data_IF_885009163351
#
_entry.id   IF_885009163351
#
_cell.length_a   1.000
_cell.length_b   1.000
_cell.length_c   1.000
_cell.angle_alpha   90.00
_cell.angle_beta   90.00
_cell.angle_gamma   90.00
#
_symmetry.space_group_name_H-M   'P 1'
#
loop_
_entity.id
_entity.type
_entity.pdbx_description
1 polymer ?
#
# COMPACT_ATOMS: atom_id res chain seq x y z
N UNK A 1 11.46 4.10 16.25
CA UNK A 1 11.10 2.62 16.39
C UNK A 1 9.94 2.34 16.92
N UNK A 2 8.72 1.90 15.84
CA UNK A 2 7.77 1.24 16.21
C UNK A 2 7.35 0.00 17.06
N UNK A 3 7.31 -0.04 18.22
CA UNK A 3 7.12 -0.98 19.16
C UNK A 3 6.32 -1.97 18.79
N UNK A 4 7.05 -3.77 18.73
CA UNK A 4 6.45 -5.05 18.43
C UNK A 4 5.31 -5.52 19.15
N UNK A 5 3.99 -5.80 18.75
CA UNK A 5 2.76 -6.33 19.86
C UNK A 5 3.99 -7.18 21.19
N UNK A 6 4.70 -7.94 21.03
CA UNK A 6 5.19 -8.54 22.13
C UNK A 6 6.24 -7.48 23.20
N UNK A 7 6.62 -6.23 22.77
CA UNK A 7 7.22 -5.40 23.30
C UNK A 7 6.49 -4.64 24.63
N UNK A 8 5.07 -4.62 23.70
CA UNK A 8 3.92 -3.72 24.12
C UNK A 8 2.95 -4.77 25.66
N UNK A 9 3.20 -6.14 25.24
CA UNK A 9 2.24 -7.33 26.53
C UNK A 9 4.00 -7.47 26.98
N UNK A 10 4.61 -7.39 27.32
CA UNK A 10 6.00 -7.27 27.93
C UNK A 10 6.06 -5.98 29.35
N UNK A 11 5.78 -4.75 28.18
CA UNK A 11 5.03 -3.99 29.06
C UNK A 11 4.41 -3.56 30.17
N UNK A 12 3.63 -4.22 29.41
CA UNK A 12 1.97 -4.76 30.17
C UNK A 12 2.25 -5.20 31.61
N UNK A 13 3.02 -6.34 31.76
CA UNK A 13 3.76 -7.27 32.53
C UNK A 13 4.18 -6.65 33.85
N UNK A 14 4.68 -5.59 33.31
CA UNK A 14 5.59 -4.78 34.51
C UNK A 14 5.27 -3.35 34.55
N UNK A 15 3.92 -2.95 34.31
CA UNK A 15 3.36 -1.91 34.14
C UNK A 15 4.30 -0.47 33.74
N UNK A 16 4.54 -0.63 32.43
CA UNK A 16 5.71 0.24 32.15
C UNK A 16 4.55 0.50 31.09
N UNK A 17 4.80 2.26 31.21
CA UNK A 17 3.83 2.77 30.07
C UNK A 17 4.36 3.13 28.92
N UNK A 18 3.41 2.68 28.13
CA UNK A 18 3.60 2.66 26.44
C UNK A 18 4.54 3.83 25.85
N UNK A 19 4.23 5.27 26.44
CA UNK A 19 5.17 6.28 26.00
C UNK A 19 6.54 6.23 26.10
N UNK A 20 7.29 5.06 27.02
CA UNK A 20 8.75 5.05 27.34
C UNK A 20 9.18 4.05 26.41
N UNK A 21 8.48 2.94 25.36
CA UNK A 21 8.56 2.36 24.99
C UNK A 21 8.90 3.28 22.93
N UNK A 22 8.56 4.08 22.87
CA UNK A 22 8.80 4.77 21.48
C UNK A 22 9.64 5.50 21.60
N UNK A 23 10.58 6.22 20.42
CA UNK A 23 11.61 7.18 20.40
C UNK A 23 10.59 8.09 20.81
N UNK A 24 12.03 9.05 20.62
CA UNK A 24 10.78 10.83 20.96
C UNK A 24 10.36 11.52 19.79
N UNK A 25 10.53 10.97 18.49
CA UNK A 25 10.53 11.21 17.41
C UNK A 25 8.32 11.10 17.88
N UNK A 26 8.19 10.07 17.83
CA UNK A 26 6.75 9.38 17.88
C UNK A 26 6.40 10.04 19.62
N UNK A 27 6.61 10.78 20.29
CA UNK A 27 5.84 11.81 21.19
C UNK A 27 5.18 12.80 20.82
N UNK A 28 3.87 13.10 21.18
CA UNK A 28 3.24 14.05 21.58
C UNK A 28 3.93 15.57 21.24
N UNK A 29 4.59 15.53 22.51
CA UNK A 29 5.19 16.68 22.65
C UNK A 29 6.49 17.34 21.32
N UNK A 30 7.18 16.30 20.80
CA UNK A 30 7.83 16.55 19.33
C UNK A 30 7.09 16.49 18.60
N UNK A 31 6.30 16.50 18.40
CA UNK A 31 4.97 16.94 17.46
C UNK A 31 4.41 18.25 17.74
N UNK A 32 4.03 18.99 18.77
CA UNK A 32 3.84 20.13 19.42
C UNK A 32 5.46 20.87 18.78
N UNK A 33 6.29 20.57 19.05
CA UNK A 33 7.52 21.25 18.96
C UNK A 33 7.69 21.64 17.46
N UNK A 34 7.68 20.54 16.79
CA UNK A 34 7.75 20.38 15.44
C UNK A 34 6.97 21.54 14.94
N UNK A 35 5.72 22.05 15.09
CA UNK A 35 5.18 22.76 14.57
C UNK A 35 4.51 23.91 15.54
N UNK A 36 5.67 24.44 16.81
CA UNK A 36 5.84 25.72 17.39
C UNK A 36 5.64 26.57 16.42
N UNK A 37 6.17 26.48 15.40
CA UNK A 37 6.82 27.76 14.43
C UNK A 37 5.71 27.59 13.65
N UNK A 38 5.60 29.68 12.86
CA UNK A 38 4.74 29.59 12.32
C UNK A 38 4.74 29.13 10.90
N UNK A 39 3.77 28.43 10.63
CA UNK A 39 4.07 27.39 9.11
C UNK A 39 3.49 28.58 8.45
N UNK A 40 4.11 29.60 7.98
CA UNK A 40 3.34 30.62 6.70
C UNK A 40 3.06 29.92 5.79
N UNK A 41 1.76 29.83 5.18
CA UNK A 41 1.68 29.01 3.88
C UNK A 41 2.38 30.20 3.02
N UNK A 42 3.29 29.44 2.17
CA UNK A 42 3.77 29.63 0.49
C UNK A 42 2.56 30.82 0.72
N UNK A 43 3.17 32.14 0.62
CA UNK A 43 2.44 33.50 0.14
C UNK A 43 1.14 33.49 -0.85
N UNK A 44 0.01 33.06 -0.34
CA UNK A 44 -0.86 32.78 -2.01
C UNK A 44 0.02 33.30 -3.08
N UNK A 45 -0.13 32.02 -3.75
CA UNK A 45 0.58 32.28 -5.22
C UNK A 45 -0.19 32.99 -5.34
N UNK A 46 0.71 34.60 -5.98
CA UNK A 46 -0.45 35.61 -5.80
C UNK A 46 -1.02 35.21 -7.19
N UNK A 47 -1.77 36.09 -7.64
CA UNK A 47 -2.25 35.61 -9.28
C UNK A 47 -1.19 36.06 -10.30
N UNK A 48 -0.51 35.11 -10.71
CA UNK A 48 0.42 34.92 -11.24
C UNK A 48 -0.19 34.01 -12.50
N UNK A 49 -0.27 34.88 -13.28
CA UNK A 49 -1.18 35.15 -14.39
C UNK A 49 -0.36 33.19 -15.30
N UNK A 50 -1.36 32.13 -14.93
CA UNK A 50 -0.79 30.69 -15.54
C UNK A 50 -0.48 31.20 -16.94
N UNK A 51 0.65 30.75 -17.31
CA UNK A 51 0.97 30.98 -18.79
C UNK A 51 0.13 30.39 -20.14
N UNK A 52 -0.28 30.59 -20.99
CA UNK A 52 -1.39 30.12 -21.89
C UNK A 52 -0.45 29.07 -22.65
N UNK A 53 0.58 29.08 -22.42
CA UNK A 53 1.07 27.56 -22.61
C UNK A 53 1.01 26.56 -21.88
N UNK A 54 0.27 27.02 -20.85
CA UNK A 54 -0.33 25.86 -19.23
C UNK A 54 -1.23 25.16 -19.14
N UNK A 55 -2.41 26.94 -19.81
CA UNK A 55 -3.81 26.99 -19.77
C UNK A 55 -4.61 26.39 -21.06
N UNK A 56 -3.75 26.36 -22.15
CA UNK A 56 -4.17 25.56 -23.74
C UNK A 56 -3.94 24.37 -23.60
N UNK A 57 -3.25 23.87 -22.58
CA UNK A 57 -2.81 21.96 -22.31
C UNK A 57 -4.25 21.26 -22.05
N UNK A 58 -5.23 21.16 -22.94
CA UNK A 58 -5.78 20.15 -22.30
C UNK A 58 -5.80 18.32 -21.70
N UNK A 59 -5.45 18.34 -20.57
CA UNK A 59 -5.17 17.71 -19.72
C UNK A 59 -6.71 16.49 -19.22
N UNK A 60 -6.63 15.54 -20.08
CA UNK A 60 -7.09 14.27 -19.69
C UNK A 60 -7.10 13.48 -18.56
N UNK A 61 -7.76 13.17 -17.72
CA UNK A 61 -7.66 12.16 -16.97
C UNK A 61 -7.15 10.60 -17.67
N UNK A 62 -6.37 10.42 -16.99
CA UNK A 62 -6.07 8.94 -17.78
C UNK A 62 -7.11 7.92 -17.77
N UNK A 63 -7.41 7.59 -18.70
CA UNK A 63 -8.46 6.12 -19.47
C UNK A 63 -8.24 5.24 -18.47
N UNK A 64 -8.31 5.15 -16.53
CA UNK A 64 -8.37 3.99 -16.13
C UNK A 64 -9.15 2.86 -15.81
N UNK A 65 -10.19 2.89 -17.02
CA UNK A 65 -11.23 2.19 -16.84
C UNK A 65 -10.95 0.74 -17.16
N UNK A 66 -10.83 -0.17 -16.35
CA UNK A 66 -10.63 -1.50 -16.64
C UNK A 66 -11.71 -2.43 -17.30
N UNK A 67 -11.16 -2.58 -18.06
CA UNK A 67 -12.31 -3.31 -19.60
C UNK A 67 -13.80 -4.39 -18.68
N UNK A 68 -14.86 -4.21 -19.19
CA UNK A 68 -16.17 -4.95 -18.47
C UNK A 68 -15.84 -6.25 -19.21
N UNK A 69 -15.72 -7.80 -18.37
CA UNK A 69 -15.09 -8.90 -18.62
C UNK A 69 -14.31 -9.55 -17.38
N UNK A 70 -14.58 -10.67 -17.73
CA UNK A 70 -13.26 -11.84 -16.35
C UNK A 70 -11.88 -11.04 -16.41
N UNK A 71 -11.20 -10.58 -15.29
CA UNK A 71 -9.86 -10.83 -15.26
C UNK A 71 -9.46 -11.91 -15.86
N UNK A 72 -7.67 -11.30 -16.64
CA UNK A 72 -7.07 -12.11 -17.28
C UNK A 72 -6.65 -13.31 -15.78
N UNK A 73 -6.13 -14.25 -16.30
CA UNK A 73 -5.59 -15.62 -15.19
C UNK A 73 -4.92 -14.95 -15.05
N UNK A 74 -3.88 -14.74 -15.74
CA UNK A 74 -2.60 -13.96 -15.69
C UNK A 74 -2.53 -12.58 -15.16
N UNK A 75 -2.11 -12.02 -14.46
CA UNK A 75 -1.20 -10.80 -13.72
C UNK A 75 -0.26 -10.36 -14.98
N UNK A 76 -0.78 -8.94 -15.34
CA UNK A 76 0.33 -8.26 -15.70
C UNK A 76 0.98 -7.26 -15.19
N UNK A 77 2.77 -7.72 -15.02
CA UNK A 77 3.56 -6.72 -14.46
C UNK A 77 4.03 -5.67 -14.57
N UNK A 78 4.18 -4.76 -13.72
CA UNK A 78 4.56 -3.32 -14.10
C UNK A 78 5.89 -3.13 -14.35
N UNK A 79 6.25 -1.92 -15.12
CA UNK A 79 7.39 -1.92 -15.62
C UNK A 79 8.68 -1.96 -14.85
N UNK A 80 8.68 -1.59 -13.64
CA UNK A 80 9.44 -1.94 -12.20
C UNK A 80 9.66 -3.40 -11.69
N UNK A 81 8.63 -4.35 -12.14
CA UNK A 81 8.38 -5.83 -11.37
C UNK A 81 9.39 -6.37 -12.21
N UNK A 82 10.46 -6.84 -11.66
CA UNK A 82 11.31 -7.98 -12.01
C UNK A 82 10.39 -9.28 -11.62
N UNK A 83 10.18 -10.24 -12.73
CA UNK A 83 9.80 -11.50 -11.81
C UNK A 83 10.68 -12.34 -11.43
N UNK A 84 10.12 -12.33 -9.87
CA UNK A 84 10.98 -13.86 -9.68
C UNK A 84 11.06 -15.39 -10.40
N UNK A 85 12.15 -15.52 -10.19
CA UNK A 85 12.42 -16.87 -11.48
C UNK A 85 11.55 -17.96 -10.26
N UNK A 86 10.54 -18.59 -11.84
CA UNK A 86 9.63 -19.76 -11.09
C UNK A 86 9.99 -21.00 -10.62
N UNK A 87 10.38 -21.00 -9.10
CA UNK A 87 10.64 -22.76 -8.68
C UNK A 87 9.39 -23.74 -9.10
N UNK A 88 9.85 -24.65 -9.68
CA UNK A 88 8.69 -25.48 -9.91
C UNK A 88 8.69 -26.08 -8.55
N UNK A 89 7.17 -25.94 -7.46
CA UNK A 89 6.81 -27.04 -6.48
C UNK A 89 7.07 -28.16 -7.29
N UNK A 90 7.78 -28.88 -5.85
CA UNK A 90 7.63 -30.68 -5.99
C UNK A 90 6.26 -30.82 -5.39
N UNK A 91 5.82 -30.56 -4.77
CA UNK A 91 4.22 -30.64 -4.66
C UNK A 91 3.19 -29.85 -5.46
N UNK A 92 2.32 -30.26 -6.13
CA UNK A 92 1.34 -29.13 -6.96
C UNK A 92 0.01 -28.99 -5.97
N UNK A 93 0.00 -27.62 -6.55
CA UNK A 93 -1.40 -27.12 -5.28
C UNK A 93 -2.78 -28.10 -5.39
N UNK A 94 -3.66 -28.59 -4.46
CA UNK A 94 -4.49 -29.27 -5.27
C UNK A 94 -6.00 -28.34 -4.63
N UNK A 95 -6.94 -28.06 -5.54
CA UNK A 95 -7.80 -27.78 -5.35
C UNK A 95 -8.57 -28.34 -4.19
N UNK A 96 -8.92 -27.08 -3.12
CA UNK A 96 -9.36 -26.99 -2.09
C UNK A 96 -11.22 -27.79 -2.12
N UNK A 97 -11.85 -27.75 -3.23
CA UNK A 97 -13.14 -28.35 -3.61
C UNK A 97 -12.77 -29.80 -3.93
N UNK A 98 -12.55 -29.96 -4.71
CA UNK A 98 -12.40 -31.26 -5.33
C UNK A 98 -11.28 -32.19 -5.19
N UNK A 99 -10.56 -32.23 -4.93
CA UNK A 99 -9.05 -32.31 -4.63
C UNK A 99 -8.04 -32.63 -5.74
N UNK A 100 -8.33 -32.13 -6.69
CA UNK A 100 -7.46 -32.17 -7.93
C UNK A 100 -6.39 -31.56 -7.92
N UNK A 101 -5.71 -31.63 -9.10
CA UNK A 101 -4.39 -30.83 -9.22
C UNK A 101 -4.67 -29.91 -10.48
N UNK A 102 -3.89 -28.99 -11.08
CA UNK A 102 -4.08 -28.48 -12.66
C UNK A 102 -5.30 -27.33 -12.54
N UNK A 103 -6.10 -27.05 -11.47
CA UNK A 103 -6.80 -26.07 -11.33
C UNK A 103 -7.61 -24.90 -9.87
N UNK A 104 -7.98 -24.24 -9.60
CA UNK A 104 -8.42 -23.67 -8.54
C UNK A 104 -9.86 -24.07 -8.61
N UNK A 105 -10.66 -23.66 -7.92
CA UNK A 105 -11.65 -23.95 -6.76
C UNK A 105 -12.89 -22.58 -7.43
N UNK A 106 -12.54 -21.81 -7.63
CA UNK A 106 -12.89 -20.81 -8.55
C UNK A 106 -13.35 -20.98 -10.34
N UNK A 107 -12.73 -21.99 -10.62
CA UNK A 107 -12.58 -22.45 -12.30
C UNK A 107 -13.69 -23.30 -12.37
N UNK A 108 -14.05 -22.77 -13.57
CA UNK A 108 -15.86 -23.80 -14.23
C UNK A 108 -15.16 -25.31 -14.23
N UNK A 109 -13.77 -25.76 -14.65
CA UNK A 109 -13.55 -26.82 -14.90
C UNK A 109 -13.29 -27.82 -13.19
N UNK A 110 -13.82 -27.07 -11.93
CA UNK A 110 -14.00 -27.43 -10.64
C UNK A 110 -15.30 -28.50 -10.96
N UNK A 111 -15.12 -29.99 -10.73
CA UNK A 111 -16.44 -30.42 -10.40
C UNK A 111 -17.04 -29.83 -8.86
N UNK A 112 -18.63 -29.74 -9.30
CA UNK A 112 -19.46 -29.49 -8.33
C UNK A 112 -18.61 -30.50 -6.40
#
# INVERSE_FOLDING_TARGET
>A
MISCGHALLAADSIGLPYVQLFGDCYKTQTWIDTYAGAIYPESPLGDFPIPETITSVLMFSPLTRRSSGRPKDKRVASTGEIPAPKKKKLVPNKCGRCGGTGHNKNQLRCPN
#
